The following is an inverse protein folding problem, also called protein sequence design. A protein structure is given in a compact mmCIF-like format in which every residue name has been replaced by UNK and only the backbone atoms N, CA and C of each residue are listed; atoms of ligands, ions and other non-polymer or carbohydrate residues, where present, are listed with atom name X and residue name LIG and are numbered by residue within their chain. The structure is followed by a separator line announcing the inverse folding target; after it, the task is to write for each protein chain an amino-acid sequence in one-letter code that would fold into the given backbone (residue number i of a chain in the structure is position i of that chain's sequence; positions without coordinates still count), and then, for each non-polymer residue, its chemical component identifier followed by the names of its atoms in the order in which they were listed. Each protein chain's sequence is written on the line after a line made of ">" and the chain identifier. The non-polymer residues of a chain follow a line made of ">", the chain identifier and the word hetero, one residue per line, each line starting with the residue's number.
data_IF_486762775543
#
_entry.id   IF_486762775543
#
_cell.length_a   1.000
_cell.length_b   1.000
_cell.length_c   1.000
_cell.angle_alpha   90.00
_cell.angle_beta   90.00
_cell.angle_gamma   90.00
#
_symmetry.space_group_name_H-M   'P 1'
#
loop_
_entity.id
_entity.type
_entity.pdbx_description
1 polymer ?
#
# COMPACT_ATOMS: atom_id res chain seq x y z
N UNK A 1 -27.33 29.06 -21.24
CA UNK A 1 -26.63 28.42 -20.02
C UNK A 1 -25.88 27.40 -20.24
N UNK A 2 -24.73 27.26 -20.46
CA UNK A 2 -24.24 25.38 -20.85
C UNK A 2 -24.28 25.02 -19.18
N UNK A 3 -24.63 23.68 -19.28
CA UNK A 3 -24.75 22.89 -18.44
C UNK A 3 -23.30 22.45 -18.27
N UNK A 4 -22.48 23.08 -17.10
CA UNK A 4 -21.24 22.69 -16.62
C UNK A 4 -21.67 20.99 -16.23
N UNK A 5 -20.77 19.94 -16.62
CA UNK A 5 -20.95 18.92 -16.41
C UNK A 5 -20.55 18.90 -15.02
N UNK A 6 -21.13 17.94 -14.20
CA UNK A 6 -21.47 17.91 -12.72
C UNK A 6 -20.13 17.84 -12.40
N UNK A 7 -19.21 16.83 -12.94
CA UNK A 7 -17.76 16.72 -12.55
C UNK A 7 -16.92 17.65 -12.40
N UNK A 8 -17.40 18.57 -13.52
CA UNK A 8 -16.21 20.03 -13.20
C UNK A 8 -17.19 20.70 -11.98
N UNK A 9 -17.73 20.63 -11.30
CA UNK A 9 -18.22 21.39 -9.99
C UNK A 9 -17.17 20.36 -8.85
N UNK A 10 -16.60 19.61 -8.82
CA UNK A 10 -15.82 18.95 -7.78
C UNK A 10 -14.51 18.33 -8.13
N UNK A 11 -14.11 18.69 -9.38
CA UNK A 11 -13.19 18.44 -10.58
C UNK A 11 -11.64 18.17 -9.49
N UNK A 12 -11.57 19.16 -8.92
CA UNK A 12 -10.07 18.97 -7.84
C UNK A 12 -10.46 17.95 -7.46
N UNK A 13 -11.55 17.52 -6.33
CA UNK A 13 -11.65 16.85 -5.35
C UNK A 13 -11.58 15.30 -6.07
N UNK A 14 -12.23 15.02 -6.83
CA UNK A 14 -11.62 14.33 -8.15
C UNK A 14 -10.37 14.01 -8.51
N UNK A 15 -9.74 14.76 -8.71
CA UNK A 15 -8.56 15.26 -9.10
C UNK A 15 -7.93 14.26 -7.75
N UNK A 16 -7.69 14.76 -6.64
CA UNK A 16 -6.99 13.80 -5.83
C UNK A 16 -7.71 12.74 -5.04
N UNK A 17 -8.72 12.15 -5.84
CA UNK A 17 -9.52 10.80 -5.53
C UNK A 17 -8.43 10.02 -6.58
N UNK A 18 -8.18 10.31 -7.52
CA UNK A 18 -7.49 9.46 -8.87
C UNK A 18 -6.55 9.39 -8.56
N UNK A 19 -5.38 10.72 -7.74
CA UNK A 19 -4.01 10.32 -6.91
C UNK A 19 -4.12 9.55 -5.84
N UNK A 20 -4.63 9.52 -5.02
CA UNK A 20 -4.77 8.53 -3.73
C UNK A 20 -4.65 6.98 -4.60
N UNK A 21 -5.36 6.51 -5.64
CA UNK A 21 -5.25 6.26 -7.00
C UNK A 21 -4.31 5.38 -6.97
N UNK A 22 -3.59 6.29 -8.10
CA UNK A 22 -2.13 5.94 -8.40
C UNK A 22 -1.48 5.74 -7.52
N UNK A 23 -1.20 6.44 -6.17
CA UNK A 23 -0.53 6.38 -4.76
C UNK A 23 -0.54 4.44 -4.69
N UNK A 24 -1.83 4.06 -4.60
CA UNK A 24 -2.20 2.77 -3.95
C UNK A 24 -1.08 2.02 -5.19
N UNK A 25 -0.88 1.72 -6.64
CA UNK A 25 0.18 1.22 -7.52
C UNK A 25 0.97 1.79 -7.47
N UNK A 26 1.43 2.99 -7.17
CA UNK A 26 2.69 3.10 -6.61
C UNK A 26 3.58 2.15 -5.63
N UNK A 27 2.47 2.01 -4.51
CA UNK A 27 2.89 1.45 -3.03
C UNK A 27 3.20 -0.34 -3.84
N UNK A 28 2.01 -0.86 -4.22
CA UNK A 28 2.11 -1.74 -5.61
C UNK A 28 3.74 -1.93 -5.79
N UNK A 29 3.93 -0.85 -6.95
CA UNK A 29 5.02 -1.31 -7.44
C UNK A 29 6.19 -1.11 -6.57
N UNK A 30 6.45 -0.39 -5.75
CA UNK A 30 7.60 -0.04 -4.76
C UNK A 30 7.39 -1.11 -3.14
N UNK A 31 6.35 -1.85 -3.00
CA UNK A 31 6.25 -2.59 -1.91
C UNK A 31 7.52 -3.24 -1.40
N UNK A 32 8.60 -3.54 -1.48
CA UNK A 32 9.82 -4.20 -1.68
C UNK A 32 11.17 -3.24 -1.48
N UNK A 33 10.46 -1.80 -1.94
CA UNK A 33 11.63 -0.53 -1.59
C UNK A 33 11.10 -0.01 -0.54
N UNK A 34 11.97 0.07 0.63
CA UNK A 34 11.75 1.16 1.69
C UNK A 34 11.19 2.39 1.19
N UNK A 35 12.16 2.86 1.00
CA UNK A 35 12.02 4.83 0.18
C UNK A 35 10.50 4.92 -1.28
N UNK A 36 10.69 3.75 -1.65
CA UNK A 36 9.32 3.99 -2.74
C UNK A 36 7.76 4.02 -1.60
N UNK A 37 7.64 2.77 -1.18
CA UNK A 37 6.61 2.67 -0.05
C UNK A 37 6.34 3.35 0.77
N UNK A 38 7.32 4.33 1.53
CA UNK A 38 7.54 5.26 2.33
C UNK A 38 7.10 6.27 1.81
N UNK A 39 7.39 7.38 0.81
CA UNK A 39 7.03 8.13 -0.25
C UNK A 39 5.51 8.06 -1.23
N UNK A 40 5.34 7.22 -1.53
CA UNK A 40 4.05 6.91 -2.04
C UNK A 40 2.87 6.63 -1.09
N UNK A 41 3.22 6.17 0.46
CA UNK A 41 2.32 5.89 1.22
C UNK A 41 1.73 7.52 2.02
N UNK A 42 3.06 8.65 1.95
CA UNK A 42 2.95 9.83 2.40
C UNK A 42 2.71 10.67 0.91
N UNK A 43 2.32 10.26 -0.38
CA UNK A 43 1.72 10.74 -0.69
C UNK A 43 0.21 10.39 -1.24
N UNK A 44 -0.11 9.62 -1.08
CA UNK A 44 -1.33 9.16 -0.37
C UNK A 44 -2.19 9.78 0.79
N UNK A 45 -1.21 10.13 2.25
CA UNK A 45 -2.23 10.49 2.96
C UNK A 45 -2.46 12.07 2.94
N UNK A 46 -1.40 12.38 2.01
CA UNK A 46 -1.67 13.59 1.85
C UNK A 46 -2.91 14.21 0.59
N UNK A 47 -2.99 13.44 -0.16
CA UNK A 47 -4.23 13.36 -1.54
C UNK A 47 -5.27 13.13 -0.65
N UNK A 48 -5.56 12.02 0.18
CA UNK A 48 -6.49 11.61 1.02
C UNK A 48 -6.96 12.26 1.72
N UNK A 49 -6.49 12.96 2.89
CA UNK A 49 -7.23 14.55 3.80
C UNK A 49 -7.40 15.56 2.42
N UNK A 50 -6.80 15.74 1.10
CA UNK A 50 -6.76 17.03 0.32
C UNK A 50 -8.41 16.66 0.06
N UNK A 51 -8.40 15.82 -0.12
CA UNK A 51 -10.38 15.32 -1.12
C UNK A 51 -11.01 15.97 -0.24
N UNK A 52 -11.13 15.99 0.82
CA UNK A 52 -12.49 16.77 1.84
C UNK A 52 -12.16 18.38 1.94
N UNK A 53 -10.66 18.96 2.13
CA UNK A 53 -10.52 20.24 1.94
C UNK A 53 -10.87 20.92 0.55
N UNK A 54 -10.78 20.03 -1.14
CA UNK A 54 -11.09 20.57 -1.83
C UNK A 54 -12.88 20.49 -1.96
N UNK A 55 -13.36 19.41 -1.60
CA UNK A 55 -14.89 19.45 -1.26
C UNK A 55 -15.81 20.64 -0.91
N UNK A 56 -14.93 21.20 0.22
CA UNK A 56 -15.29 21.83 1.22
C UNK A 56 -14.68 23.34 0.17
N UNK A 57 -14.00 23.83 -0.59
CA UNK A 57 -13.71 25.20 -1.29
C UNK A 57 -15.06 24.77 -2.47
N UNK A 58 -14.88 23.92 -3.30
CA UNK A 58 -15.83 23.83 -4.13
C UNK A 58 -17.17 23.98 -3.51
N UNK A 59 -18.11 23.41 -3.12
CA UNK A 59 -19.39 23.54 -2.78
C UNK A 59 -19.62 24.48 -1.44
N UNK A 60 -19.04 25.06 -0.72
CA UNK A 60 -19.36 25.90 0.25
C UNK A 60 -20.37 26.71 0.26
N UNK A 61 -20.37 27.32 -0.51
CA UNK A 61 -21.25 28.63 -1.23
C UNK A 61 -22.56 27.91 -1.72
N UNK A 62 -22.91 26.81 -1.95
CA UNK A 62 -23.89 26.33 -2.63
C UNK A 62 -24.92 26.48 -1.35
N UNK A 63 -26.05 27.01 -1.74
CA UNK A 63 -27.57 26.69 -1.29
C UNK A 63 -27.65 25.55 -0.42
N UNK A 64 -27.53 24.53 -0.93
CA UNK A 64 -28.19 23.03 0.10
C UNK A 64 -26.58 22.41 1.14
N UNK A 65 -25.82 23.46 0.60
CA UNK A 65 -24.09 23.05 1.66
C UNK A 65 -24.53 22.52 3.22
N UNK A 66 -24.99 23.38 3.26
CA UNK A 66 -25.15 23.13 5.11
C UNK A 66 -26.43 21.71 5.87
N UNK A 67 -27.38 21.73 4.54
CA UNK A 67 -28.35 20.43 4.98
C UNK A 67 -27.72 19.49 4.42
N UNK A 68 -27.19 19.19 3.09
CA UNK A 68 -26.99 18.11 2.25
C UNK A 68 -25.52 17.99 1.88
N UNK A 69 -24.41 18.60 2.07
CA UNK A 69 -22.98 18.49 1.34
C UNK A 69 -22.46 18.14 3.07
N UNK A 70 -22.44 19.07 4.00
CA UNK A 70 -21.55 19.54 5.02
C UNK A 70 -21.66 17.95 6.37
N UNK A 71 -23.05 17.62 6.31
CA UNK A 71 -23.33 16.45 7.07
C UNK A 71 -22.14 14.95 6.75
N UNK A 72 -22.45 15.02 5.35
CA UNK A 72 -21.12 13.78 4.60
C UNK A 72 -19.95 14.06 4.85
N UNK A 73 -19.37 15.41 4.51
CA UNK A 73 -17.79 16.55 4.75
C UNK A 73 -17.65 16.21 6.70
N UNK A 74 -18.80 15.98 7.46
CA UNK A 74 -18.64 15.91 8.80
C UNK A 74 -18.61 14.24 8.68
N UNK A 75 -19.03 13.27 8.42
CA UNK A 75 -19.46 11.84 8.28
C UNK A 75 -17.92 11.40 8.55
N UNK A 76 -17.58 11.59 7.04
CA UNK A 76 -15.84 11.50 5.95
C UNK A 76 -14.80 11.72 7.50
N UNK A 77 -15.18 13.42 8.18
CA UNK A 77 -14.04 13.89 9.24
C UNK A 77 -14.19 12.82 10.21
N UNK A 78 -15.24 12.35 10.48
CA UNK A 78 -15.38 11.45 11.86
C UNK A 78 -15.00 9.93 11.87
N UNK A 79 -15.16 9.34 10.22
CA UNK A 79 -14.10 8.42 10.30
C UNK A 79 -12.80 7.95 10.82
N UNK A 80 -12.73 6.88 11.31
CA UNK A 80 -11.55 6.53 12.58
C UNK A 80 -10.29 6.64 11.86
N UNK A 81 -10.36 5.72 10.01
CA UNK A 81 -9.27 5.86 9.19
C UNK A 81 -8.86 7.14 8.72
N UNK A 82 -9.73 8.16 8.09
CA UNK A 82 -9.71 9.50 7.72
C UNK A 82 -9.15 10.29 8.46
N UNK A 83 -9.86 10.44 9.92
CA UNK A 83 -9.09 11.07 11.23
C UNK A 83 -7.90 10.95 11.41
N UNK A 84 -7.17 9.62 11.46
CA UNK A 84 -5.91 8.95 11.90
C UNK A 84 -5.10 9.44 10.71
N UNK A 85 -5.73 9.26 9.50
CA UNK A 85 -4.52 9.47 8.22
C UNK A 85 -4.82 11.43 8.31
N UNK A 86 -5.16 12.15 8.03
CA UNK A 86 -5.18 13.41 8.43
C UNK A 86 -4.21 14.08 9.14
N UNK A 87 -4.31 13.27 10.81
CA UNK A 87 -3.10 13.54 11.70
C UNK A 87 -1.85 13.15 11.21
N UNK A 88 -1.93 12.19 10.58
CA UNK A 88 -0.13 11.15 10.29
C UNK A 88 -0.15 12.54 9.36
N UNK A 89 -0.68 13.12 8.31
CA UNK A 89 -0.78 13.87 7.21
C UNK A 89 0.42 15.20 7.80
N UNK A 90 -0.33 15.59 8.83
CA UNK A 90 0.24 16.74 9.43
C UNK A 90 1.24 16.64 10.37
N UNK A 91 1.55 15.15 10.99
CA UNK A 91 2.93 15.10 11.61
C UNK A 91 4.16 15.10 10.73
N UNK A 92 3.71 13.86 9.41
CA UNK A 92 4.75 14.08 8.31
C UNK A 92 5.20 15.84 7.62
N UNK A 93 4.62 16.54 7.38
CA UNK A 93 4.68 17.98 7.22
C UNK A 93 5.31 18.79 7.96
N UNK A 94 4.86 18.70 9.25
CA UNK A 94 5.35 19.82 10.21
C UNK A 94 6.44 18.82 11.48
N UNK A 95 6.17 17.79 11.24
CA UNK A 95 7.14 17.40 12.43
C UNK A 95 8.86 16.25 11.86
N UNK A 96 8.15 15.77 11.06
CA UNK A 96 9.36 14.39 10.75
C UNK A 96 8.53 13.11 10.34
N UNK A 97 9.14 12.08 10.18
CA UNK A 97 9.03 11.23 9.06
C UNK A 97 7.48 10.31 10.05
N UNK A 98 7.01 9.53 9.37
CA UNK A 98 5.80 8.48 9.57
C UNK A 98 6.55 7.79 10.32
N UNK A 99 6.43 7.04 11.60
CA UNK A 99 6.38 6.16 12.53
C UNK A 99 5.47 5.16 11.80
N UNK A 100 6.37 3.98 10.81
CA UNK A 100 6.01 2.82 10.59
C UNK A 100 7.38 1.79 10.97
N UNK A 101 6.47 0.77 10.86
CA UNK A 101 7.19 -1.11 11.43
C UNK A 101 6.97 -1.81 9.72
N UNK A 102 8.00 -2.64 10.07
CA UNK A 102 8.29 -3.51 8.84
C UNK A 102 8.44 -4.80 9.88
N UNK A 103 8.02 -5.75 8.82
CA UNK A 103 8.28 -7.24 9.75
C UNK A 103 8.16 -7.89 8.26
N UNK A 104 8.97 -8.89 8.73
CA UNK A 104 9.15 -10.30 7.41
C UNK A 104 9.00 -11.86 8.37
N UNK A 105 9.13 -12.61 6.95
CA UNK A 105 9.26 -13.90 7.22
C UNK A 105 9.19 -14.68 6.02
N UNK A 106 10.48 -15.60 5.99
CA UNK A 106 11.53 -15.72 5.02
C UNK A 106 11.10 -17.54 4.99
N UNK A 107 11.45 -17.98 3.80
CA UNK A 107 11.37 -19.62 3.90
C UNK A 107 10.96 -20.12 2.23
N UNK A 108 10.18 -21.30 1.61
CA UNK A 108 10.26 -21.62 0.84
C UNK A 108 8.67 -22.02 0.34
N UNK A 109 8.46 -22.13 -0.60
CA UNK A 109 6.97 -21.47 -1.22
C UNK A 109 6.56 -23.11 -0.98
N UNK A 110 4.74 -23.28 -1.40
CA UNK A 110 4.03 -24.78 -1.63
C UNK A 110 3.04 -23.91 -2.19
N UNK A 111 2.61 -24.34 -3.38
CA UNK A 111 1.76 -23.25 -4.30
C UNK A 111 1.66 -21.86 -4.35
N UNK A 112 0.65 -21.05 -3.10
CA UNK A 112 1.10 -19.96 -2.84
C UNK A 112 1.08 -19.42 -1.39
N UNK A 113 1.52 -20.83 -1.24
CA UNK A 113 1.96 -20.05 0.80
C UNK A 113 3.36 -20.50 1.20
N UNK A 114 3.43 -20.54 2.55
CA UNK A 114 5.05 -21.03 2.80
C UNK A 114 4.50 -22.44 3.59
N UNK A 115 5.75 -23.22 2.45
CA UNK A 115 5.78 -24.47 3.56
C UNK A 115 6.39 -24.77 4.74
N UNK A 116 8.21 -23.92 4.43
CA UNK A 116 8.12 -23.74 6.07
C UNK A 116 9.06 -22.32 5.73
N UNK A 117 7.95 -21.74 6.92
CA UNK A 117 8.36 -19.80 7.05
C UNK A 117 8.89 -19.38 8.62
N UNK A 118 9.74 -18.64 8.74
CA UNK A 118 10.09 -18.32 9.84
C UNK A 118 10.54 -16.91 9.69
N UNK A 119 9.75 -16.19 10.98
CA UNK A 119 9.85 -14.97 11.46
C UNK A 119 10.80 -14.09 10.92
N UNK A 120 11.69 -13.84 10.35
CA UNK A 120 12.99 -12.56 9.92
C UNK A 120 12.69 -11.21 10.13
N UNK A 121 13.45 -10.60 10.96
CA UNK A 121 13.64 -9.20 11.17
C UNK A 121 14.21 -8.43 9.72
N UNK A 122 13.19 -7.41 9.49
CA UNK A 122 13.64 -6.51 7.96
C UNK A 122 13.70 -5.22 8.73
N UNK A 123 14.90 -4.56 8.67
CA UNK A 123 14.77 -3.28 8.90
C UNK A 123 14.28 -1.91 8.30
N UNK A 124 13.71 -1.88 8.72
CA UNK A 124 13.24 0.16 8.00
C UNK A 124 13.24 0.39 7.24
N UNK A 125 14.80 0.41 6.46
CA UNK A 125 15.13 0.89 5.57
C UNK A 125 16.30 0.02 4.73
N UNK A 126 15.79 -1.42 5.11
CA UNK A 126 16.32 -2.75 3.94
C UNK A 126 15.57 -2.74 3.15
N UNK A 127 15.64 -2.75 1.61
CA UNK A 127 14.82 -3.78 0.78
C UNK A 127 15.05 -5.12 1.03
N UNK A 128 14.14 -5.75 0.41
CA UNK A 128 13.50 -7.44 0.90
C UNK A 128 14.75 -8.10 -0.35
N UNK A 129 15.31 -7.30 -1.13
CA UNK A 129 16.37 -7.67 -1.59
C UNK A 129 17.53 -7.66 -0.50
N UNK A 130 18.11 -6.59 0.03
CA UNK A 130 19.10 -6.76 1.04
C UNK A 130 18.75 -7.68 2.32
N UNK A 131 17.38 -7.69 2.51
CA UNK A 131 16.74 -9.03 3.57
C UNK A 131 17.21 -10.36 3.28
N UNK A 132 16.47 -10.44 2.22
CA UNK A 132 17.46 -11.68 1.42
C UNK A 132 18.54 -12.24 1.50
N UNK A 133 19.31 -11.30 1.21
CA UNK A 133 21.17 -11.14 0.72
C UNK A 133 21.30 -11.41 2.27
N UNK A 134 21.37 -10.52 3.01
CA UNK A 134 21.38 -10.97 4.76
C UNK A 134 20.88 -12.64 5.07
N UNK A 135 19.85 -13.09 4.77
CA UNK A 135 19.41 -14.33 5.27
C UNK A 135 20.65 -15.68 4.14
N UNK A 136 20.53 -15.19 3.41
CA UNK A 136 21.43 -16.21 2.58
C UNK A 136 22.92 -16.04 3.32
N UNK A 137 23.30 -15.13 3.46
CA UNK A 137 24.93 -14.95 4.00
C UNK A 137 24.57 -15.92 5.39
N UNK A 138 23.40 -15.95 6.72
CA UNK A 138 23.52 -16.87 7.39
C UNK A 138 23.26 -18.30 6.77
N UNK A 139 23.14 -18.67 5.67
CA UNK A 139 22.81 -20.29 5.24
C UNK A 139 23.93 -20.52 4.85
N UNK A 140 24.70 -19.83 4.62
CA UNK A 140 26.22 -20.15 4.00
C UNK A 140 27.28 -21.05 5.63
N UNK A 141 27.06 -20.10 6.41
CA UNK A 141 27.31 -20.88 7.70
C UNK A 141 26.62 -22.14 8.57
N UNK A 142 25.63 -22.31 8.10
CA UNK A 142 24.66 -23.57 8.44
C UNK A 142 24.03 -24.39 7.48
N UNK A 143 24.22 -25.71 7.67
CA UNK A 143 24.41 -26.66 6.61
C UNK A 143 22.78 -26.99 6.68
N UNK A 144 22.36 -26.92 8.04
CA UNK A 144 21.02 -27.68 8.12
C UNK A 144 19.83 -26.80 7.61
N UNK A 145 19.98 -25.19 8.21
CA UNK A 145 19.06 -24.14 7.21
C UNK A 145 19.34 -24.38 6.20
N UNK A 146 20.43 -24.35 5.11
CA UNK A 146 20.95 -24.28 3.84
C UNK A 146 20.11 -25.89 3.45
N UNK A 147 19.96 -26.98 3.83
CA UNK A 147 19.03 -27.96 3.39
C UNK A 147 18.10 -27.87 3.38
N UNK A 148 17.29 -27.06 4.50
CA UNK A 148 15.75 -26.86 4.76
C UNK A 148 15.42 -25.92 3.84
N UNK A 149 16.21 -24.77 3.26
CA UNK A 149 16.03 -23.58 2.14
C UNK A 149 15.94 -24.47 1.33
N UNK A 150 16.98 -25.30 0.72
CA UNK A 150 17.44 -26.17 -0.51
C UNK A 150 15.41 -26.21 -1.14
N UNK A 151 16.03 -25.51 -2.57
CA UNK A 151 14.41 -25.99 -3.33
C UNK A 151 14.70 -27.30 -3.73
N UNK A 152 13.39 -28.11 -3.46
CA UNK A 152 12.82 -29.60 -3.93
C UNK A 152 12.63 -28.48 -5.48
N UNK A 153 11.99 -29.31 -6.48
CA UNK A 153 11.75 -29.26 -7.87
C UNK A 153 10.64 -28.35 -7.82
N UNK A 154 9.83 -28.41 -6.81
CA UNK A 154 8.73 -28.00 -6.33
C UNK A 154 8.24 -26.75 -5.71
N UNK A 155 9.42 -26.26 -5.30
CA UNK A 155 9.51 -25.33 -3.73
C UNK A 155 10.56 -24.37 -4.22
N UNK A 156 10.38 -23.00 -3.93
CA UNK A 156 11.00 -21.61 -4.42
C UNK A 156 11.40 -20.74 -3.44
N UNK A 157 12.43 -20.63 -2.79
CA UNK A 157 12.65 -19.35 -1.68
C UNK A 157 11.81 -18.29 -1.89
N UNK A 158 11.36 -17.85 -0.64
CA UNK A 158 10.50 -16.80 -0.98
C UNK A 158 10.72 -16.12 0.58
N UNK A 159 10.56 -14.24 0.26
CA UNK A 159 10.46 -13.11 1.75
C UNK A 159 8.93 -12.71 1.15
N UNK A 160 8.19 -12.64 2.43
CA UNK A 160 6.89 -12.07 2.70
C UNK A 160 7.51 -10.69 3.54
N UNK A 161 6.84 -9.61 3.06
CA UNK A 161 6.94 -8.39 3.71
C UNK A 161 5.81 -7.91 4.28
N UNK A 162 5.75 -7.30 5.70
CA UNK A 162 4.61 -6.52 5.98
C UNK A 162 4.92 -4.90 6.67
N UNK A 163 4.48 -4.35 5.69
CA UNK A 163 4.35 -2.72 6.24
C UNK A 163 3.08 -2.40 7.14
N UNK A 164 3.29 -1.63 8.43
CA UNK A 164 2.33 -1.26 9.29
C UNK A 164 2.67 -0.34 10.11
N UNK A 165 1.29 1.00 10.01
CA UNK A 165 1.39 1.77 11.24
C UNK A 165 0.98 1.18 12.76
N UNK A 166 1.77 1.83 13.96
CA UNK A 166 1.57 1.52 15.27
C UNK A 166 0.53 1.37 15.70
N UNK A 167 -0.29 2.42 14.97
CA UNK A 167 -2.01 2.99 15.19
C UNK A 167 -3.13 1.55 14.45
N UNK A 168 -2.25 1.06 13.97
CA UNK A 168 -2.89 -0.34 12.85
C UNK A 168 -2.20 -1.43 12.75
N UNK A 169 -1.68 -2.37 13.94
CA UNK A 169 -0.44 -3.47 13.76
C UNK A 169 -1.04 -4.57 12.84
N UNK A 170 -2.55 -5.09 12.68
CA UNK A 170 -3.03 -6.19 12.28
C UNK A 170 -3.32 -5.95 10.64
N UNK A 171 -3.00 -4.34 9.99
CA UNK A 171 -3.77 -3.80 8.57
C UNK A 171 -2.16 -3.52 8.18
N UNK A 172 -1.90 -4.11 6.94
CA UNK A 172 -1.30 -3.56 6.02
C UNK A 172 -1.10 -2.28 5.46
N UNK A 173 -0.20 -1.56 4.76
CA UNK A 173 -0.47 -0.17 4.16
C UNK A 173 -1.21 -0.44 3.12
N UNK A 174 -1.09 -1.07 2.08
CA UNK A 174 -1.80 -1.49 1.15
C UNK A 174 -3.58 -1.42 1.46
N UNK A 175 -3.99 -2.34 2.43
CA UNK A 175 -4.86 -2.15 2.53
C UNK A 175 -5.52 -1.25 3.24
N UNK A 176 -4.63 -0.39 4.30
CA UNK A 176 -5.25 1.11 4.56
C UNK A 176 -5.09 2.05 3.47
N UNK A 177 -4.57 1.92 2.38
CA UNK A 177 -4.46 2.38 1.18
C UNK A 177 -6.10 2.25 0.20
N UNK A 178 -6.31 1.12 0.28
CA UNK A 178 -7.40 0.60 -0.62
C UNK A 178 -8.59 0.74 0.58
N UNK A 179 -8.97 0.92 1.91
CA UNK A 179 -9.77 1.07 2.08
C UNK A 179 -9.97 2.71 2.40
N UNK A 180 -9.21 3.53 2.49
CA UNK A 180 -9.16 5.15 2.86
C UNK A 180 -9.80 5.66 1.08
N UNK A 181 -9.64 5.07 0.23
CA UNK A 181 -9.45 5.02 -1.33
C UNK A 181 -11.24 5.01 -1.24
N UNK A 182 -11.91 3.78 -1.12
CA UNK A 182 -13.17 2.98 -1.33
C UNK A 182 -13.99 4.14 -0.33
N UNK A 183 -13.60 4.66 1.03
CA UNK A 183 -14.15 5.35 2.00
C UNK A 183 -14.11 7.13 1.45
N UNK A 184 -13.10 7.40 0.83
CA UNK A 184 -13.05 8.83 0.53
C UNK A 184 -14.03 8.86 -1.55
N UNK A 185 -14.21 7.37 -1.81
CA UNK A 185 -15.30 7.41 -3.33
C UNK A 185 -15.99 7.00 -3.14
N UNK A 186 -16.83 6.44 -1.60
CA UNK A 186 -18.11 6.37 -1.16
C UNK A 186 -18.96 7.70 -1.06
N UNK A 187 -18.48 8.76 -0.44
CA UNK A 187 -18.73 10.36 -0.08
C UNK A 187 -18.83 10.83 -1.29
N UNK A 188 -17.50 10.71 -2.09
CA UNK A 188 -17.92 11.28 -3.35
C UNK A 188 -18.61 10.79 -4.58
N UNK A 189 -18.85 9.93 -4.50
CA UNK A 189 -20.11 9.22 -4.99
C UNK A 189 -21.49 9.58 -4.61
N UNK A 190 -21.57 9.92 -3.22
CA UNK A 190 -23.58 9.92 -2.79
C UNK A 190 -23.02 11.94 -2.92
N UNK A 191 -21.50 12.42 -2.66
CA UNK A 191 -22.22 14.37 -3.53
C UNK A 191 -22.68 14.40 -5.02
N UNK A 192 -21.56 13.57 -6.09
CA UNK A 192 -21.97 13.26 -7.23
C UNK A 192 -23.63 13.18 -7.30
N UNK A 193 -23.89 11.66 -7.09
CA UNK A 193 -25.30 11.76 -6.74
C UNK A 193 -25.86 12.56 -6.80
N UNK A 194 -26.49 13.46 -5.59
CA UNK A 194 -26.94 14.14 -4.83
C UNK A 194 -26.54 15.76 -5.76
N UNK A 195 -26.01 15.93 -6.52
CA UNK A 195 -25.72 16.86 -7.60
C UNK A 195 -25.80 16.69 -9.02
N UNK A 196 -26.92 15.14 -9.32
CA UNK A 196 -27.41 14.99 -10.29
C UNK A 196 -26.74 14.42 -11.25
N UNK A 197 -25.07 13.65 -10.88
CA UNK A 197 -23.96 12.75 -11.42
C UNK A 197 -24.43 11.33 -11.24
N UNK A 198 -23.92 10.55 -12.02
CA UNK A 198 -23.77 9.31 -11.95
C UNK A 198 -22.39 8.89 -10.62
N UNK A 199 -22.53 7.35 -10.02
CA UNK A 199 -22.21 6.92 -8.80
C UNK A 199 -20.58 6.58 -9.49
N UNK A 200 -19.78 6.68 -8.42
CA UNK A 200 -18.44 6.68 -8.88
C UNK A 200 -18.13 5.15 -8.91
N UNK A 201 -17.30 4.50 -9.71
CA UNK A 201 -17.09 2.74 -9.20
C UNK A 201 -15.91 2.97 -8.65
N UNK A 202 -16.18 2.35 -7.15
CA UNK A 202 -15.50 2.46 -6.08
C UNK A 202 -14.79 0.72 -5.71
N UNK A 203 -15.00 -0.38 -7.13
CA UNK A 203 -14.40 -0.91 -7.20
C UNK A 203 -12.74 -1.12 -7.18
N UNK A 204 -11.88 -1.31 -7.12
CA UNK A 204 -10.77 -1.46 -7.31
C UNK A 204 -10.16 -2.61 -7.88
N UNK A 205 -10.57 -2.82 -9.26
CA UNK A 205 -10.36 -4.05 -10.34
C UNK A 205 -8.99 -3.87 -10.55
N UNK A 206 -8.02 -3.26 -10.75
CA UNK A 206 -6.81 -2.99 -11.27
C UNK A 206 -6.19 -2.80 -10.01
N UNK A 207 -6.44 -2.96 -8.79
CA UNK A 207 -5.30 -3.44 -7.57
C UNK A 207 -5.13 -4.82 -7.65
N UNK A 208 -3.60 -5.30 -7.54
CA UNK A 208 -2.93 -6.47 -7.25
C UNK A 208 -3.83 -7.22 -5.88
N UNK A 209 -3.73 -8.73 -5.85
CA UNK A 209 -3.94 -8.93 -4.37
C UNK A 209 -2.71 -8.74 -3.62
N UNK A 210 -2.93 -7.77 -2.34
CA UNK A 210 -2.10 -7.62 -1.51
C UNK A 210 -1.40 -8.81 -1.22
N UNK A 211 -1.75 -9.78 -1.16
CA UNK A 211 -1.04 -11.15 -0.47
C UNK A 211 0.04 -11.06 -1.51
N UNK A 212 -0.14 -10.98 -2.29
CA UNK A 212 0.71 -11.40 -3.52
C UNK A 212 1.95 -10.42 -3.49
N UNK A 213 1.70 -8.99 -3.59
CA UNK A 213 2.43 -8.18 -3.35
C UNK A 213 3.05 -7.78 -2.89
N UNK A 214 3.07 -8.17 -0.94
CA UNK A 214 3.92 -8.77 -0.15
C UNK A 214 4.70 -9.77 -0.05
N UNK A 215 4.82 -11.02 -1.26
CA UNK A 215 5.52 -11.32 -1.40
C UNK A 215 6.49 -11.04 -2.56
N UNK A 216 7.98 -11.32 -2.39
CA UNK A 216 8.75 -11.85 -3.41
C UNK A 216 9.41 -12.73 -3.27
N UNK A 217 9.30 -13.87 -4.65
CA UNK A 217 9.41 -14.89 -4.51
C UNK A 217 11.01 -15.02 -5.44
N UNK A 218 11.95 -15.61 -5.21
CA UNK A 218 13.79 -16.02 -5.58
C UNK A 218 13.41 -17.17 -6.27
N UNK A 219 14.48 -17.29 -7.70
CA UNK A 219 14.15 -18.41 -8.51
C UNK A 219 15.61 -19.37 -8.15
N UNK A 220 15.26 -20.54 -8.52
CA UNK A 220 16.75 -21.48 -7.41
C UNK A 220 18.01 -21.07 -7.80
N UNK A 221 17.85 -20.69 -9.67
CA UNK A 221 19.45 -19.62 -9.24
C UNK A 221 19.38 -18.84 -8.99
N UNK A 222 18.89 -17.87 -8.29
CA UNK A 222 19.52 -16.63 -7.96
C UNK A 222 19.87 -17.09 -6.58
N UNK A 223 19.24 -18.30 -5.96
CA UNK A 223 19.58 -19.08 -4.22
C UNK A 223 20.70 -19.80 -4.34
N UNK A 224 21.08 -20.58 -5.66
CA UNK A 224 22.16 -20.99 -5.73
C UNK A 224 23.25 -20.21 -6.00
N UNK A 225 23.19 -19.43 -6.82
CA UNK A 225 23.87 -18.00 -7.06
C UNK A 225 24.80 -17.60 -5.76
N UNK A 226 23.91 -16.70 -5.10
CA UNK A 226 24.55 -16.33 -4.34
C UNK A 226 24.53 -17.64 -2.96
N UNK A 227 24.26 -18.12 -2.40
CA UNK A 227 24.46 -19.25 -1.38
C UNK A 227 26.10 -19.92 -1.71
N UNK A 228 25.94 -20.10 -2.72
CA UNK A 228 27.28 -21.13 -3.42
C UNK A 228 28.39 -20.26 -4.52
N UNK A 229 28.00 -19.20 -4.96
CA UNK A 229 28.66 -18.45 -5.64
C UNK A 229 29.00 -18.87 -6.85
N UNK A 230 28.16 -20.22 -7.63
CA UNK A 230 27.35 -21.09 -8.38
C UNK A 230 26.71 -20.05 -9.66
N UNK A 231 27.58 -19.81 -10.76
CA UNK A 231 27.02 -19.55 -12.26
C UNK A 231 26.22 -20.82 -12.71
N UNK A 232 24.77 -20.77 -12.45
CA UNK A 232 24.26 -22.15 -12.87
C UNK A 232 24.27 -21.91 -14.43
N UNK A 233 24.08 -20.92 -15.33
CA UNK A 233 24.42 -21.04 -16.86
C UNK A 233 25.62 -21.13 -17.01
N UNK A 234 26.77 -22.02 -16.42
CA UNK A 234 27.89 -22.65 -16.73
C UNK A 234 28.25 -23.98 -16.76
N UNK A 235 26.58 -24.47 -15.97
CA UNK A 235 26.60 -25.40 -15.88
C UNK A 235 25.83 -27.08 -16.89
N UNK A 236 25.21 -26.24 -17.77
CA UNK A 236 24.50 -26.75 -18.64
C UNK A 236 25.47 -26.47 -20.28
#
# INVERSE_FOLDING_TARGET
>A
MKMSCVHEIIASSLDRWKEVHWQIHQIENHYHSPDGVRYSFNGLIRATKEIRLMLYKELQNRPDYQLQIKPKLDELKANPLFFLLSNKRDYVVHRGMLDVHSSGRIGTTEGRGFKIGFPFPINLWESSEEAYARFVEVCKGDKEKRQMMGPDSDSWPMLQRKWVLPDFPDEDFLSIAITAWRTCGKVLSEILVHLGGEALDTELRCAHDPEKVRIREYSQAEFFRLVDGIDIDEVN
#
